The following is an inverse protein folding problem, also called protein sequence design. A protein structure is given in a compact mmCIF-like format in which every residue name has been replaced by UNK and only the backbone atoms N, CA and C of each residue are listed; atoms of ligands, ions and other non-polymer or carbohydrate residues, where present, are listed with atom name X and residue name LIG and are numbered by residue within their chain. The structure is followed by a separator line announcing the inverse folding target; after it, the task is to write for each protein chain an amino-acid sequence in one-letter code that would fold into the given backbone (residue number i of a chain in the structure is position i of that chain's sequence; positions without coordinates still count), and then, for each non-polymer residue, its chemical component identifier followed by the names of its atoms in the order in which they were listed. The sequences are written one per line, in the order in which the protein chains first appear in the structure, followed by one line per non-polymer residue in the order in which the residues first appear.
data_IF_161099354304
#
_entry.id   IF_161099354304
#
_cell.length_a   1.000
_cell.length_b   1.000
_cell.length_c   1.000
_cell.angle_alpha   90.00
_cell.angle_beta   90.00
_cell.angle_gamma   90.00
#
_symmetry.space_group_name_H-M   'P 1'
#
loop_
_entity.id
_entity.type
_entity.pdbx_description
1 polymer ?
2 non-polymer ?
3 water ?
#
# COMPACT_ATOMS: atom_id res chain seq x y z
N UNK A 4 -27.38 14.82 8.78
CA UNK A 4 -26.92 13.43 8.50
C UNK A 4 -25.75 13.05 9.45
N UNK A 5 -24.54 12.82 8.91
CA UNK A 5 -23.42 12.27 9.71
C UNK A 5 -22.64 13.38 10.42
N UNK A 6 -22.62 13.34 11.75
CA UNK A 6 -21.99 14.39 12.55
C UNK A 6 -21.56 13.84 13.89
N UNK A 7 -20.48 14.40 14.49
CA UNK A 7 -20.20 14.19 15.91
C UNK A 7 -21.40 14.66 16.72
N UNK A 8 -21.78 13.86 17.70
CA UNK A 8 -22.89 14.22 18.56
C UNK A 8 -22.45 14.45 20.01
N UNK A 9 -21.39 13.80 20.49
CA UNK A 9 -20.96 13.94 21.87
C UNK A 9 -19.66 14.74 21.87
N UNK A 10 -19.21 15.18 23.06
CA UNK A 10 -17.95 15.91 23.14
C UNK A 10 -16.82 15.04 22.66
N UNK A 11 -16.79 13.80 23.17
CA UNK A 11 -15.81 12.80 22.72
C UNK A 11 -15.71 12.63 21.23
N UNK A 12 -16.84 12.67 20.53
CA UNK A 12 -16.89 12.54 19.05
C UNK A 12 -16.30 13.73 18.34
N UNK A 13 -16.60 14.91 18.86
CA UNK A 13 -16.08 16.16 18.30
C UNK A 13 -14.57 16.16 18.40
N UNK A 14 -14.08 15.71 19.54
CA UNK A 14 -12.65 15.74 19.85
C UNK A 14 -11.93 14.79 18.95
N UNK A 15 -12.59 13.67 18.67
CA UNK A 15 -12.05 12.61 17.80
C UNK A 15 -11.85 13.08 16.37
N UNK A 16 -12.84 13.74 15.85
CA UNK A 16 -12.83 14.20 14.47
C UNK A 16 -11.80 15.32 14.36
N UNK A 17 -11.78 16.19 15.35
CA UNK A 17 -10.69 17.17 15.51
C UNK A 17 -9.27 16.56 15.54
N UNK A 18 -9.07 15.40 16.17
CA UNK A 18 -7.81 14.70 16.17
C UNK A 18 -7.48 14.18 14.79
N UNK A 19 -8.44 13.55 14.12
CA UNK A 19 -8.24 13.13 12.74
C UNK A 19 -7.83 14.34 11.88
N UNK A 20 -8.44 15.49 12.07
CA UNK A 20 -8.06 16.65 11.30
C UNK A 20 -6.60 17.10 11.51
N UNK A 21 -6.07 16.93 12.70
CA UNK A 21 -4.83 17.59 13.05
C UNK A 21 -3.63 16.63 13.20
N UNK A 22 -3.88 15.34 13.02
CA UNK A 22 -2.86 14.29 13.18
C UNK A 22 -2.84 13.38 11.96
N UNK A 23 -1.67 12.81 11.67
CA UNK A 23 -1.50 11.88 10.59
C UNK A 23 -1.97 10.47 10.95
N UNK A 24 -1.82 10.06 12.22
CA UNK A 24 -2.33 8.76 12.66
C UNK A 24 -3.14 8.96 13.93
N UNK A 25 -4.37 8.45 13.91
CA UNK A 25 -5.23 8.49 15.04
C UNK A 25 -5.69 7.06 15.38
N UNK A 26 -5.74 6.79 16.68
CA UNK A 26 -6.30 5.56 17.25
C UNK A 26 -7.62 5.93 17.89
N UNK A 27 -8.71 5.38 17.36
CA UNK A 27 -10.05 5.61 17.87
C UNK A 27 -10.45 4.33 18.59
N UNK A 28 -10.40 4.36 19.91
CA UNK A 28 -10.74 3.19 20.69
C UNK A 28 -12.01 3.42 21.46
N UNK A 29 -12.99 2.55 21.32
CA UNK A 29 -14.19 2.66 22.12
C UNK A 29 -15.09 1.49 21.87
N UNK A 30 -16.26 1.47 22.51
CA UNK A 30 -17.23 0.42 22.36
C UNK A 30 -18.00 0.55 21.04
N UNK A 31 -18.56 -0.58 20.58
CA UNK A 31 -19.52 -0.54 19.47
C UNK A 31 -20.49 0.61 19.63
N UNK A 32 -20.75 1.37 18.58
CA UNK A 32 -21.79 2.41 18.59
C UNK A 32 -21.30 3.79 18.99
N UNK A 33 -20.00 3.92 19.28
CA UNK A 33 -19.40 5.19 19.75
C UNK A 33 -18.91 6.08 18.61
N UNK A 34 -19.04 5.57 17.38
CA UNK A 34 -18.71 6.32 16.15
C UNK A 34 -17.25 6.21 15.78
N UNK A 35 -16.52 5.35 16.49
CA UNK A 35 -15.09 5.22 16.30
C UNK A 35 -14.74 4.80 14.86
N UNK A 36 -15.53 3.90 14.28
CA UNK A 36 -15.30 3.43 12.89
C UNK A 36 -16.07 4.23 11.89
N UNK A 37 -17.32 4.45 12.18
CA UNK A 37 -18.19 5.24 11.34
C UNK A 37 -17.72 6.66 11.02
N UNK A 38 -17.20 7.37 12.04
CA UNK A 38 -16.83 8.78 11.88
C UNK A 38 -15.48 8.86 11.20
N UNK A 39 -14.64 7.84 11.40
CA UNK A 39 -13.41 7.75 10.63
C UNK A 39 -13.70 7.64 9.10
N UNK A 41 -16.53 8.46 7.56
CA UNK A 41 -17.10 9.72 7.08
C UNK A 41 -15.98 10.75 6.76
N UNK A 42 -14.94 10.79 7.57
CA UNK A 42 -13.83 11.71 7.29
C UNK A 42 -13.03 11.25 6.09
N UNK A 43 -12.90 9.94 5.95
CA UNK A 43 -12.22 9.39 4.77
C UNK A 43 -12.94 9.84 3.51
N UNK A 44 -14.25 9.62 3.49
CA UNK A 44 -15.05 9.98 2.32
C UNK A 44 -14.94 11.48 2.05
N UNK A 45 -14.93 12.29 3.08
CA UNK A 45 -14.83 13.75 2.99
C UNK A 45 -13.49 14.15 2.38
N UNK A 46 -12.43 13.52 2.85
CA UNK A 46 -11.08 13.71 2.30
C UNK A 46 -11.03 13.40 0.79
N UNK A 47 -11.59 12.27 0.40
CA UNK A 47 -11.63 11.85 -1.01
C UNK A 47 -12.35 12.86 -1.85
N UNK A 48 -13.49 13.29 -1.37
CA UNK A 48 -14.38 14.16 -2.11
C UNK A 48 -13.77 15.54 -2.32
N UNK A 49 -13.01 16.01 -1.33
CA UNK A 49 -12.42 17.34 -1.38
C UNK A 49 -10.97 17.26 -1.87
N UNK A 50 -10.62 16.09 -2.41
CA UNK A 50 -9.32 15.79 -3.00
C UNK A 50 -8.11 15.92 -2.08
N UNK A 51 -8.29 15.82 -0.77
CA UNK A 51 -7.16 15.75 0.12
C UNK A 51 -6.41 14.42 -0.08
N UNK A 52 -7.13 13.37 -0.49
CA UNK A 52 -6.54 12.06 -0.80
C UNK A 52 -7.15 11.58 -2.13
N UNK A 53 -6.55 10.61 -2.78
CA UNK A 53 -7.15 10.07 -4.04
C UNK A 53 -7.69 8.66 -3.90
N UNK A 54 -7.55 8.08 -2.74
CA UNK A 54 -8.19 6.85 -2.46
C UNK A 54 -8.34 6.50 -0.98
N UNK A 55 -9.29 5.61 -0.72
CA UNK A 55 -9.66 5.16 0.61
C UNK A 55 -9.37 3.66 0.68
N UNK A 56 -8.66 3.21 1.70
CA UNK A 56 -8.46 1.79 1.91
C UNK A 56 -8.99 1.47 3.29
N UNK A 57 -9.96 0.55 3.31
CA UNK A 57 -10.61 0.06 4.53
C UNK A 57 -10.19 -1.36 4.76
N UNK A 58 -9.74 -1.69 5.96
CA UNK A 58 -9.13 -2.97 6.19
C UNK A 58 -9.45 -3.51 7.60
N UNK A 59 -9.53 -4.83 7.72
CA UNK A 59 -9.84 -5.54 8.97
C UNK A 59 -8.99 -6.80 8.98
N UNK A 60 -8.58 -7.26 10.15
CA UNK A 60 -7.91 -8.57 10.21
C UNK A 60 -8.87 -9.75 10.05
N UNK A 61 -8.33 -10.89 9.61
CA UNK A 61 -9.11 -12.10 9.37
C UNK A 61 -9.27 -12.91 10.66
N UNK A 62 -9.78 -12.26 11.69
CA UNK A 62 -9.90 -12.83 13.03
C UNK A 62 -10.98 -11.99 13.69
N UNK A 63 -11.87 -12.64 14.45
CA UNK A 63 -12.94 -11.96 15.17
C UNK A 63 -13.17 -12.59 16.53
N UNK A 64 -13.32 -11.72 17.55
CA UNK A 64 -13.59 -12.14 18.95
C UNK A 64 -14.71 -13.17 19.09
N UNK A 65 -14.44 -14.26 19.78
CA UNK A 65 -15.45 -15.28 20.08
C UNK A 65 -16.03 -16.05 18.90
N UNK A 66 -15.44 -15.86 17.71
CA UNK A 66 -15.79 -16.65 16.55
C UNK A 66 -14.78 -17.79 16.37
N UNK A 67 -15.27 -18.95 15.98
CA UNK A 67 -14.38 -20.07 15.69
C UNK A 67 -13.57 -19.77 14.43
N UNK A 68 -12.35 -20.28 14.38
CA UNK A 68 -11.49 -20.17 13.20
C UNK A 68 -12.24 -20.73 12.00
N UNK A 69 -12.24 -19.98 10.90
CA UNK A 69 -13.06 -20.30 9.72
C UNK A 69 -12.37 -20.79 8.45
N UNK A 70 -11.04 -20.81 8.40
CA UNK A 70 -10.29 -21.21 7.17
C UNK A 70 -8.87 -21.75 7.46
N UNK A 71 -8.19 -22.22 6.42
CA UNK A 71 -6.73 -22.48 6.50
C UNK A 71 -5.99 -21.12 6.50
N UNK A 72 -5.33 -20.75 7.63
CA UNK A 72 -4.94 -19.34 7.86
C UNK A 72 -3.96 -18.76 6.82
N UNK A 73 -4.05 -17.44 6.60
CA UNK A 73 -3.21 -16.72 5.64
C UNK A 73 -3.80 -16.71 4.23
N UNK A 80 -14.85 -12.13 3.70
CA UNK A 80 -15.99 -11.46 3.06
C UNK A 80 -17.16 -11.21 4.03
N UNK A 81 -17.50 -12.21 4.87
CA UNK A 81 -18.45 -11.98 5.96
C UNK A 81 -17.96 -10.97 7.01
N UNK A 82 -16.67 -11.04 7.35
CA UNK A 82 -16.12 -10.08 8.28
C UNK A 82 -16.02 -8.69 7.64
N UNK A 83 -16.02 -8.61 6.31
CA UNK A 83 -15.79 -7.36 5.59
C UNK A 83 -17.09 -6.67 5.17
N UNK A 84 -18.18 -7.42 5.21
CA UNK A 84 -19.48 -6.92 4.75
C UNK A 84 -19.92 -5.61 5.42
N UNK A 85 -19.79 -5.50 6.76
CA UNK A 85 -20.21 -4.23 7.37
C UNK A 85 -19.44 -2.95 6.92
N UNK A 86 -18.20 -3.10 6.47
CA UNK A 86 -17.44 -1.96 5.97
C UNK A 86 -18.04 -1.50 4.64
N UNK A 87 -18.32 -2.45 3.76
CA UNK A 87 -19.09 -2.16 2.53
C UNK A 87 -20.41 -1.52 2.81
N UNK A 88 -21.07 -2.01 3.84
CA UNK A 88 -22.39 -1.54 4.15
C UNK A 88 -22.42 -0.07 4.55
N UNK A 89 -21.52 0.31 5.46
CA UNK A 89 -21.41 1.69 5.96
C UNK A 89 -21.06 2.76 4.90
N UNK A 90 -20.45 2.32 3.79
CA UNK A 90 -20.19 3.19 2.67
C UNK A 90 -21.46 3.68 2.02
N UNK A 91 -22.48 2.82 2.04
CA UNK A 91 -23.80 3.16 1.50
C UNK A 91 -24.41 4.38 2.20
N UNK A 92 -24.03 4.62 3.44
CA UNK A 92 -24.46 5.79 4.15
C UNK A 92 -23.78 7.06 3.65
N UNK A 94 -21.76 7.28 0.45
CA UNK A 94 -21.53 7.37 -0.97
C UNK A 94 -22.82 6.98 -1.64
N UNK A 95 -23.09 7.53 -2.82
CA UNK A 95 -24.27 7.13 -3.60
C UNK A 95 -24.11 5.68 -4.04
N UNK A 96 -24.99 4.79 -3.56
CA UNK A 96 -24.85 3.35 -3.77
C UNK A 96 -24.47 2.86 -5.19
N UNK A 97 -24.97 3.55 -6.21
CA UNK A 97 -24.59 3.22 -7.60
C UNK A 97 -23.12 3.60 -7.95
N UNK A 98 -22.60 4.67 -7.35
CA UNK A 98 -21.17 5.00 -7.52
C UNK A 98 -20.24 3.93 -6.88
N UNK A 99 -20.73 3.20 -5.88
CA UNK A 99 -19.85 2.35 -5.09
C UNK A 99 -19.09 1.28 -5.91
N UNK A 100 -19.79 0.50 -6.73
CA UNK A 100 -19.10 -0.51 -7.57
C UNK A 100 -18.05 0.05 -8.57
N UNK A 101 -18.31 1.22 -9.13
CA UNK A 101 -17.31 1.89 -9.96
C UNK A 101 -16.10 2.41 -9.18
N UNK A 102 -16.30 2.78 -7.91
CA UNK A 102 -15.18 3.15 -7.06
C UNK A 102 -14.41 1.89 -6.73
N UNK A 104 -14.37 -0.82 -8.55
CA UNK A 104 -13.77 -1.30 -9.78
C UNK A 104 -12.49 -0.49 -10.09
N UNK A 105 -12.55 0.83 -9.94
CA UNK A 105 -11.37 1.66 -10.21
C UNK A 105 -10.30 1.58 -9.12
N UNK A 106 -10.57 0.84 -8.03
CA UNK A 106 -9.70 0.83 -6.83
C UNK A 106 -9.55 2.15 -6.02
N UNK A 107 -10.47 3.09 -6.23
CA UNK A 107 -10.51 4.35 -5.52
C UNK A 107 -11.01 4.12 -4.10
N UNK A 108 -11.92 3.16 -3.95
CA UNK A 108 -12.21 2.60 -2.65
C UNK A 108 -11.79 1.14 -2.68
N UNK A 109 -11.04 0.73 -1.68
CA UNK A 109 -10.55 -0.61 -1.55
C UNK A 109 -11.06 -1.03 -0.22
N UNK A 110 -11.64 -2.23 -0.17
CA UNK A 110 -11.99 -2.88 1.07
C UNK A 110 -11.31 -4.27 1.05
N UNK A 111 -10.41 -4.56 1.99
CA UNK A 111 -9.49 -5.70 1.87
C UNK A 111 -9.02 -6.20 3.22
N UNK A 112 -8.56 -7.45 3.30
CA UNK A 112 -7.99 -7.96 4.55
C UNK A 112 -6.61 -7.38 4.80
N UNK A 113 -6.25 -7.29 6.07
CA UNK A 113 -4.98 -6.71 6.45
C UNK A 113 -3.81 -7.34 5.68
N UNK A 114 -3.86 -8.65 5.45
CA UNK A 114 -2.76 -9.34 4.73
C UNK A 114 -2.43 -8.70 3.38
N UNK A 115 -3.40 -7.99 2.80
CA UNK A 115 -3.25 -7.41 1.49
C UNK A 115 -2.48 -6.11 1.55
N UNK A 117 0.57 -6.01 3.02
CA UNK A 117 2.01 -6.28 3.08
C UNK A 117 2.73 -5.75 1.82
N UNK A 118 3.94 -5.24 2.06
CA UNK A 118 4.79 -4.71 1.00
C UNK A 118 4.38 -3.40 0.31
N UNK A 119 3.29 -2.77 0.76
CA UNK A 119 2.81 -1.53 0.11
C UNK A 119 3.30 -0.27 0.79
N UNK A 120 3.25 0.85 0.05
CA UNK A 120 3.49 2.19 0.62
C UNK A 120 2.32 2.96 0.21
N UNK A 121 1.59 3.48 1.19
CA UNK A 121 0.28 4.02 0.92
C UNK A 121 0.39 5.54 0.90
N UNK A 122 0.45 6.05 -0.31
CA UNK A 122 0.63 7.48 -0.60
C UNK A 122 -0.70 8.01 -0.98
N UNK A 123 -0.98 9.22 -0.58
CA UNK A 123 -2.20 9.93 -1.03
C UNK A 123 -3.48 9.15 -0.75
N UNK A 124 -3.52 8.52 0.42
CA UNK A 124 -4.57 7.60 0.81
C UNK A 124 -5.07 7.90 2.23
N UNK A 125 -6.38 7.70 2.48
CA UNK A 125 -6.97 7.62 3.82
C UNK A 125 -7.21 6.15 4.11
N UNK A 126 -6.43 5.59 5.04
CA UNK A 126 -6.40 4.19 5.41
C UNK A 126 -6.98 4.01 6.80
N UNK A 127 -7.93 3.09 6.93
CA UNK A 127 -8.57 2.77 8.20
C UNK A 127 -8.40 1.28 8.43
N UNK A 128 -7.68 0.93 9.49
CA UNK A 128 -7.66 -0.43 10.01
C UNK A 128 -8.67 -0.52 11.12
N UNK A 129 -9.68 -1.34 10.90
CA UNK A 129 -10.75 -1.57 11.86
C UNK A 129 -10.58 -2.88 12.63
N UNK A 130 -11.33 -3.02 13.75
CA UNK A 130 -11.24 -4.17 14.64
C UNK A 130 -9.81 -4.50 14.99
N UNK A 131 -9.04 -3.48 15.29
CA UNK A 131 -7.61 -3.61 15.55
C UNK A 131 -7.25 -4.31 16.87
N UNK A 132 -8.22 -4.43 17.77
CA UNK A 132 -8.03 -5.24 18.97
C UNK A 132 -7.70 -6.71 18.61
N UNK A 133 -8.12 -7.14 17.42
CA UNK A 133 -7.88 -8.49 16.95
C UNK A 133 -6.49 -8.66 16.27
N UNK A 134 -5.57 -7.71 16.48
CA UNK A 134 -4.26 -7.76 15.84
C UNK A 134 -3.22 -8.05 16.88
N UNK A 135 -2.04 -8.44 16.41
CA UNK A 135 -0.85 -8.61 17.22
C UNK A 135 0.11 -7.42 16.96
N UNK A 136 1.04 -7.19 17.89
CA UNK A 136 2.14 -6.21 17.75
C UNK A 136 2.81 -6.23 16.38
N UNK A 137 3.16 -7.43 15.92
CA UNK A 137 3.84 -7.59 14.66
C UNK A 137 2.95 -7.12 13.49
N UNK A 138 1.68 -7.48 13.50
CA UNK A 138 0.75 -7.05 12.45
C UNK A 138 0.52 -5.53 12.45
N UNK A 140 2.62 -3.25 13.56
CA UNK A 140 3.86 -2.64 13.14
C UNK A 140 3.96 -2.66 11.62
N UNK A 142 1.33 -2.67 9.67
CA UNK A 142 0.35 -1.78 9.17
C UNK A 142 0.84 -0.33 9.20
N UNK A 143 1.30 0.10 10.36
CA UNK A 143 1.64 1.49 10.56
C UNK A 143 2.77 1.92 9.62
N UNK A 144 3.70 0.99 9.37
CA UNK A 144 4.85 1.28 8.50
C UNK A 144 4.55 1.25 7.00
N UNK A 145 3.28 1.05 6.62
CA UNK A 145 2.84 1.26 5.24
C UNK A 145 2.61 2.74 4.96
N UNK A 146 2.69 3.58 5.97
CA UNK A 146 2.38 5.00 5.79
C UNK A 146 3.26 5.64 4.73
N UNK A 147 2.65 6.19 3.67
CA UNK A 147 3.40 7.00 2.71
C UNK A 147 3.20 8.49 2.98
N UNK A 148 3.37 9.30 1.93
CA UNK A 148 3.26 10.75 1.99
C UNK A 148 1.90 11.20 1.54
N UNK A 149 1.41 12.31 2.12
CA UNK A 149 0.03 12.81 1.87
C UNK A 149 -1.11 11.88 2.28
N UNK A 150 -0.82 10.95 3.18
CA UNK A 150 -1.80 10.00 3.67
C UNK A 150 -2.27 10.25 5.13
N UNK A 151 -3.41 9.66 5.47
CA UNK A 151 -3.94 9.64 6.85
C UNK A 151 -4.21 8.20 7.22
N UNK A 153 -6.26 5.94 10.31
CA UNK A 153 -7.03 5.79 11.53
C UNK A 153 -7.10 4.30 11.83
N UNK A 154 -6.58 3.90 13.00
CA UNK A 154 -6.65 2.54 13.51
C UNK A 154 -7.74 2.56 14.58
N UNK A 155 -8.78 1.77 14.37
CA UNK A 155 -9.94 1.77 15.28
C UNK A 155 -10.20 0.37 15.85
N UNK A 156 -10.53 0.33 17.13
CA UNK A 156 -10.86 -0.91 17.82
C UNK A 156 -11.65 -0.72 19.10
N UNK A 157 -12.16 -1.80 19.64
CA UNK A 157 -12.98 -1.78 20.85
C UNK A 157 -12.31 -2.48 22.03
N UNK A 170 -2.37 -6.61 22.57
CA UNK A 170 -1.47 -6.13 21.52
C UNK A 170 -1.84 -4.77 20.90
N UNK A 171 -2.97 -4.21 21.33
CA UNK A 171 -3.31 -2.82 20.97
C UNK A 171 -2.89 -1.95 22.15
N UNK A 172 -3.27 -2.38 23.36
CA UNK A 172 -2.74 -1.85 24.64
C UNK A 172 -1.21 -1.65 24.61
N UNK A 173 -0.52 -2.58 23.95
CA UNK A 173 0.93 -2.53 23.84
C UNK A 173 1.37 -1.36 22.94
N UNK A 174 0.58 -1.05 21.91
CA UNK A 174 0.90 0.07 21.00
C UNK A 174 0.60 1.41 21.66
N UNK A 175 -0.50 1.44 22.40
CA UNK A 175 -0.87 2.57 23.24
C UNK A 175 0.34 2.99 24.07
N UNK A 176 1.01 2.02 24.64
CA UNK A 176 2.19 2.26 25.45
C UNK A 176 3.40 2.67 24.60
N UNK A 177 3.71 1.88 23.60
CA UNK A 177 4.90 2.09 22.75
C UNK A 177 4.92 3.46 22.08
N UNK A 178 3.77 3.90 21.57
CA UNK A 178 3.70 5.16 20.80
C UNK A 178 3.13 6.34 21.61
N UNK A 179 3.11 6.21 22.93
CA UNK A 179 2.43 7.22 23.74
C UNK A 179 3.21 8.57 23.76
N UNK A 180 4.50 8.52 23.46
CA UNK A 180 5.31 9.72 23.38
C UNK A 180 5.38 10.32 21.99
N UNK A 181 4.83 9.63 20.97
CA UNK A 181 5.10 10.00 19.58
C UNK A 181 4.20 11.17 19.07
N UNK A 182 4.81 12.15 18.43
CA UNK A 182 4.05 13.27 17.95
C UNK A 182 3.45 13.05 16.55
N UNK A 183 2.32 13.69 16.28
CA UNK A 183 1.51 13.41 15.08
C UNK A 183 0.83 12.04 15.10
N UNK A 184 0.76 11.41 16.27
CA UNK A 184 -0.04 10.22 16.55
C UNK A 184 -0.99 10.65 17.65
N UNK A 185 -2.23 10.21 17.64
CA UNK A 185 -3.13 10.55 18.71
C UNK A 185 -4.03 9.37 19.06
N UNK A 186 -4.21 9.21 20.38
CA UNK A 186 -5.14 8.25 20.94
C UNK A 186 -6.44 8.96 21.42
N UNK A 187 -7.57 8.60 20.83
CA UNK A 187 -8.86 9.12 21.25
C UNK A 187 -9.65 8.00 21.89
N UNK A 188 -9.94 8.12 23.18
CA UNK A 188 -10.72 7.12 23.89
C UNK A 188 -12.16 7.57 23.86
N UNK A 189 -13.04 6.76 23.28
CA UNK A 189 -14.46 7.06 23.30
C UNK A 189 -15.03 6.09 24.31
N UNK A 190 -16.15 6.46 24.93
CA UNK A 190 -16.74 5.67 26.03
C UNK A 190 -18.22 5.40 25.75
N UNK A 191 -18.85 4.61 26.64
CA UNK A 191 -20.32 4.39 26.64
C UNK A 191 -21.12 5.64 26.48
N UNK A 192 -20.61 6.70 27.08
CA UNK A 192 -21.17 8.04 26.94
C UNK A 192 -21.18 8.60 25.52
N UNK A 193 -20.36 8.01 24.66
CA UNK A 193 -20.33 8.42 23.27
C UNK A 193 -21.20 7.55 22.39
N UNK A 194 -21.79 6.49 22.98
CA UNK A 194 -22.56 5.51 22.22
C UNK A 194 -23.94 6.14 22.00
N UNK A 195 -24.15 6.65 20.78
CA UNK A 195 -25.40 7.29 20.41
C UNK A 195 -26.13 6.33 19.46
N UNK A 196 -27.16 5.68 19.98
CA UNK A 196 -28.06 4.85 19.18
C UNK A 196 -29.49 5.30 19.23
N UNK A 197 -30.26 4.78 18.28
CA UNK A 197 -31.69 4.91 18.31
C UNK A 197 -32.16 4.46 19.66
N UNK A 198 -33.03 5.24 20.29
CA UNK A 198 -33.50 4.87 21.65
C UNK A 198 -34.17 3.51 21.73
N UNK A 199 -34.77 3.05 20.62
CA UNK A 199 -35.45 1.76 20.65
C UNK A 199 -34.49 0.63 20.87
N UNK A 200 -33.23 0.78 20.43
CA UNK A 200 -32.24 -0.30 20.60
C UNK A 200 -32.02 -0.58 22.08
N UNK A 201 -31.83 0.48 22.86
CA UNK A 201 -31.62 0.33 24.29
C UNK A 201 -32.83 -0.26 24.98
N UNK A 202 -34.01 0.19 24.59
CA UNK A 202 -35.24 -0.32 25.19
C UNK A 202 -35.42 -1.79 24.91
N UNK A 203 -35.06 -2.22 23.71
CA UNK A 203 -35.16 -3.64 23.36
C UNK A 203 -34.08 -4.47 24.07
N UNK A 204 -32.87 -3.94 24.15
CA UNK A 204 -31.80 -4.61 24.89
C UNK A 204 -32.23 -4.82 26.34
N UNK A 205 -32.92 -3.84 26.93
CA UNK A 205 -33.44 -3.97 28.30
C UNK A 205 -34.54 -5.00 28.41
N UNK A 206 -35.45 -5.02 27.45
CA UNK A 206 -36.54 -5.97 27.47
C UNK A 206 -35.94 -7.38 27.57
N UNK A 207 -34.91 -7.65 26.79
CA UNK A 207 -34.24 -8.94 26.78
C UNK A 207 -33.46 -9.26 28.08
N UNK A 208 -33.06 -8.20 28.82
CA UNK A 208 -32.33 -8.37 30.10
C UNK A 208 -33.23 -9.05 31.14
N UNK B 4 4.55 15.41 -8.81
CA UNK B 4 4.55 15.09 -7.35
C UNK B 4 5.67 14.07 -6.98
N UNK B 5 6.07 13.21 -7.94
CA UNK B 5 7.04 12.11 -7.70
C UNK B 5 8.43 12.42 -8.21
N UNK B 6 9.27 13.06 -7.41
CA UNK B 6 10.59 13.46 -7.87
C UNK B 6 11.69 12.83 -7.04
N UNK B 7 12.92 12.71 -7.61
CA UNK B 7 14.07 12.34 -6.82
C UNK B 7 14.31 13.38 -5.73
N UNK B 8 14.65 12.91 -4.53
CA UNK B 8 14.81 13.81 -3.38
C UNK B 8 16.17 13.63 -2.69
N UNK B 9 17.09 12.87 -3.28
CA UNK B 9 18.44 12.80 -2.81
C UNK B 9 19.34 12.85 -4.05
N UNK B 10 20.65 13.06 -3.84
CA UNK B 10 21.60 13.07 -4.95
C UNK B 10 21.54 11.77 -5.70
N UNK B 11 21.66 10.67 -4.93
CA UNK B 11 21.57 9.32 -5.45
C UNK B 11 20.32 8.96 -6.20
N UNK B 12 19.18 9.46 -5.78
CA UNK B 12 17.95 9.37 -6.58
C UNK B 12 18.05 10.15 -7.91
N UNK B 13 18.57 11.37 -7.87
CA UNK B 13 18.77 12.14 -9.13
C UNK B 13 19.68 11.37 -10.10
N UNK B 14 20.76 10.79 -9.56
CA UNK B 14 21.75 10.11 -10.39
C UNK B 14 21.11 8.91 -11.05
N UNK B 15 20.26 8.23 -10.27
CA UNK B 15 19.57 7.04 -10.72
C UNK B 15 18.68 7.28 -11.93
N UNK B 16 17.88 8.29 -11.81
CA UNK B 16 16.93 8.69 -12.84
C UNK B 16 17.71 9.15 -14.06
N UNK B 17 18.82 9.83 -13.79
CA UNK B 17 19.68 10.34 -14.86
C UNK B 17 20.33 9.17 -15.63
N UNK B 18 20.70 8.11 -14.92
CA UNK B 18 21.13 6.84 -15.55
C UNK B 18 20.01 6.24 -16.42
N UNK B 19 18.78 6.21 -15.94
CA UNK B 19 17.68 5.69 -16.74
C UNK B 19 17.50 6.48 -18.03
N UNK B 20 17.62 7.80 -17.98
CA UNK B 20 17.51 8.57 -19.21
C UNK B 20 18.63 8.23 -20.21
N UNK B 21 19.82 7.94 -19.74
CA UNK B 21 20.95 7.89 -20.64
C UNK B 21 21.40 6.47 -20.99
N UNK B 22 20.75 5.44 -20.42
CA UNK B 22 21.13 4.03 -20.62
C UNK B 22 19.95 3.14 -20.94
N UNK B 23 20.21 2.14 -21.78
CA UNK B 23 19.20 1.18 -22.19
C UNK B 23 18.84 0.18 -21.09
N UNK B 24 19.83 -0.26 -20.29
CA UNK B 24 19.58 -1.13 -19.16
C UNK B 24 20.22 -0.55 -17.91
N UNK B 25 19.45 -0.50 -16.82
CA UNK B 25 19.92 0.07 -15.57
C UNK B 25 19.54 -0.88 -14.47
N UNK B 26 20.47 -1.12 -13.57
CA UNK B 26 20.23 -1.86 -12.35
C UNK B 26 20.12 -0.88 -11.20
N UNK B 27 18.98 -0.82 -10.54
CA UNK B 27 18.79 -0.02 -9.35
C UNK B 27 18.85 -0.90 -8.11
N UNK B 28 19.94 -0.83 -7.37
CA UNK B 28 20.10 -1.69 -6.22
C UNK B 28 20.06 -0.87 -4.93
N UNK B 29 19.20 -1.24 -4.01
CA UNK B 29 19.10 -0.50 -2.78
C UNK B 29 18.10 -1.08 -1.81
N UNK B 30 18.03 -0.50 -0.60
CA UNK B 30 17.13 -1.01 0.40
C UNK B 30 15.70 -0.56 0.11
N UNK B 31 14.74 -1.22 0.75
CA UNK B 31 13.33 -0.79 0.72
C UNK B 31 13.23 0.71 1.03
N UNK B 32 12.46 1.46 0.28
CA UNK B 32 12.25 2.87 0.59
C UNK B 32 13.15 3.85 -0.15
N UNK B 33 14.15 3.36 -0.89
CA UNK B 33 15.15 4.23 -1.57
C UNK B 33 14.74 4.80 -2.93
N UNK B 34 13.54 4.41 -3.40
CA UNK B 34 13.01 4.78 -4.70
C UNK B 34 13.46 3.91 -5.85
N UNK B 35 14.19 2.83 -5.58
CA UNK B 35 14.73 2.03 -6.67
C UNK B 35 13.63 1.47 -7.59
N UNK B 36 12.54 1.00 -6.99
CA UNK B 36 11.42 0.43 -7.79
C UNK B 36 10.47 1.53 -8.16
N UNK B 37 10.11 2.31 -7.16
CA UNK B 37 9.17 3.38 -7.35
C UNK B 37 9.55 4.36 -8.45
N UNK B 38 10.80 4.82 -8.46
CA UNK B 38 11.23 5.83 -9.42
C UNK B 38 11.36 5.27 -10.85
N UNK B 39 11.70 4.00 -10.94
CA UNK B 39 11.73 3.33 -12.24
C UNK B 39 10.33 3.29 -12.86
N UNK B 41 7.85 5.28 -12.17
CA UNK B 41 7.50 6.66 -12.56
C UNK B 41 8.12 7.07 -13.94
N UNK B 42 9.35 6.65 -14.22
CA UNK B 42 9.94 6.91 -15.51
C UNK B 42 9.29 6.11 -16.60
N UNK B 43 8.88 4.88 -16.25
CA UNK B 43 8.13 4.05 -17.20
C UNK B 43 6.86 4.80 -17.59
N UNK B 44 6.12 5.31 -16.62
CA UNK B 44 4.87 5.99 -16.92
C UNK B 44 5.13 7.24 -17.74
N UNK B 45 6.16 7.99 -17.36
CA UNK B 45 6.64 9.16 -18.13
C UNK B 45 6.92 8.83 -19.59
N UNK B 46 7.64 7.72 -19.77
CA UNK B 46 7.96 7.20 -21.10
C UNK B 46 6.70 6.87 -21.92
N UNK B 47 5.72 6.24 -21.27
CA UNK B 47 4.46 5.85 -21.94
C UNK B 47 3.67 7.08 -22.27
N UNK B 48 3.51 7.95 -21.29
CA UNK B 48 2.73 9.17 -21.49
C UNK B 48 3.29 10.03 -22.62
N UNK B 49 4.61 10.06 -22.79
CA UNK B 49 5.22 10.89 -23.85
C UNK B 49 5.55 10.12 -25.13
N UNK B 50 5.05 8.88 -25.21
CA UNK B 50 5.10 8.01 -26.39
C UNK B 50 6.50 7.59 -26.78
N UNK B 51 7.45 7.58 -25.84
CA UNK B 51 8.79 7.03 -26.08
C UNK B 51 8.70 5.50 -26.14
N UNK B 52 7.70 4.93 -25.47
CA UNK B 52 7.41 3.49 -25.55
C UNK B 52 5.90 3.35 -25.72
N UNK B 53 5.44 2.19 -26.16
CA UNK B 53 3.99 2.00 -26.32
C UNK B 53 3.42 1.08 -25.26
N UNK B 54 4.26 0.59 -24.37
CA UNK B 54 3.77 -0.28 -23.31
C UNK B 54 4.81 -0.47 -22.22
N UNK B 55 4.29 -0.83 -21.03
CA UNK B 55 5.04 -0.96 -19.78
C UNK B 55 4.82 -2.40 -19.25
N UNK B 56 5.90 -3.11 -18.98
CA UNK B 56 5.81 -4.47 -18.47
C UNK B 56 6.52 -4.49 -17.13
N UNK B 57 5.76 -4.77 -16.07
CA UNK B 57 6.27 -4.90 -14.70
C UNK B 57 6.24 -6.36 -14.33
N UNK B 58 7.36 -6.86 -13.81
CA UNK B 58 7.50 -8.27 -13.53
C UNK B 58 8.33 -8.47 -12.25
N UNK B 59 8.20 -9.67 -11.69
CA UNK B 59 8.75 -10.06 -10.37
C UNK B 59 8.86 -11.57 -10.45
N UNK B 60 9.87 -12.16 -9.83
CA UNK B 60 9.94 -13.62 -9.73
C UNK B 60 8.99 -14.21 -8.66
N UNK B 61 8.48 -15.41 -8.91
CA UNK B 61 7.58 -16.14 -7.98
C UNK B 61 8.17 -16.51 -6.59
N UNK B 62 9.41 -16.12 -6.32
CA UNK B 62 10.08 -16.37 -5.03
C UNK B 62 10.21 -15.09 -4.22
N UNK B 63 9.88 -15.15 -2.93
CA UNK B 63 9.99 -14.00 -2.02
C UNK B 63 10.85 -14.29 -0.79
N UNK B 64 11.74 -13.35 -0.46
CA UNK B 64 12.65 -13.47 0.69
C UNK B 64 11.92 -13.88 1.98
N UNK B 65 12.43 -14.94 2.62
CA UNK B 65 11.94 -15.38 3.94
C UNK B 65 10.50 -15.83 4.00
N UNK B 66 9.86 -15.97 2.84
CA UNK B 66 8.54 -16.55 2.73
C UNK B 66 8.71 -18.04 2.45
N UNK B 67 7.80 -18.87 2.95
CA UNK B 67 7.81 -20.30 2.62
C UNK B 67 7.35 -20.57 1.19
N UNK B 68 7.75 -21.72 0.65
CA UNK B 68 7.26 -22.14 -0.66
C UNK B 68 5.73 -22.22 -0.62
N UNK B 69 5.09 -21.42 -1.46
CA UNK B 69 3.64 -21.26 -1.46
C UNK B 69 2.87 -22.07 -2.49
N UNK B 70 3.45 -22.33 -3.65
CA UNK B 70 2.74 -22.96 -4.77
C UNK B 70 3.39 -24.29 -5.19
N UNK B 71 2.89 -24.87 -6.30
CA UNK B 71 3.56 -26.00 -6.98
C UNK B 71 4.27 -25.47 -8.24
N UNK B 72 5.64 -25.41 -8.22
CA UNK B 72 6.34 -24.92 -9.42
C UNK B 72 6.41 -26.01 -10.51
N UNK B 80 0.51 -13.64 -7.03
CA UNK B 80 -0.54 -12.62 -7.08
C UNK B 80 -0.50 -11.70 -5.85
N UNK B 81 -0.34 -12.28 -4.64
CA UNK B 81 0.01 -11.45 -3.48
C UNK B 81 1.33 -10.72 -3.68
N UNK B 82 2.27 -11.36 -4.37
CA UNK B 82 3.59 -10.77 -4.62
C UNK B 82 3.48 -9.68 -5.66
N UNK B 83 2.47 -9.75 -6.52
CA UNK B 83 2.30 -8.76 -7.58
C UNK B 83 1.51 -7.52 -7.13
N UNK B 84 0.78 -7.63 -6.02
CA UNK B 84 -0.12 -6.55 -5.58
C UNK B 84 0.53 -5.18 -5.36
N UNK B 85 1.72 -5.14 -4.73
CA UNK B 85 2.41 -3.85 -4.61
C UNK B 85 2.74 -3.17 -5.91
N UNK B 86 2.87 -3.94 -7.00
CA UNK B 86 3.15 -3.36 -8.34
C UNK B 86 1.91 -2.71 -8.89
N UNK B 87 0.77 -3.37 -8.76
CA UNK B 87 -0.52 -2.77 -9.13
C UNK B 87 -0.82 -1.54 -8.31
N UNK B 88 -0.41 -1.59 -7.05
CA UNK B 88 -0.78 -0.58 -6.11
C UNK B 88 -0.02 0.71 -6.38
N UNK B 89 1.25 0.60 -6.72
CA UNK B 89 2.10 1.76 -6.98
C UNK B 89 1.74 2.50 -8.29
N UNK B 90 1.10 1.78 -9.21
CA UNK B 90 0.55 2.38 -10.43
C UNK B 90 -0.49 3.47 -10.17
N UNK B 91 -1.22 3.30 -9.07
CA UNK B 91 -2.24 4.23 -8.62
C UNK B 91 -1.72 5.62 -8.29
N UNK B 92 -0.47 5.73 -7.89
CA UNK B 92 0.13 7.02 -7.64
C UNK B 92 0.52 7.72 -8.93
N UNK B 94 -0.94 6.70 -12.38
CA UNK B 94 -1.97 6.67 -13.37
C UNK B 94 -3.29 6.86 -12.64
N UNK B 95 -4.25 7.51 -13.30
CA UNK B 95 -5.61 7.66 -12.76
C UNK B 95 -6.20 6.28 -12.57
N UNK B 96 -6.64 5.97 -11.33
CA UNK B 96 -7.10 4.61 -11.04
C UNK B 96 -8.18 4.05 -11.98
N UNK B 97 -9.06 4.90 -12.48
CA UNK B 97 -10.08 4.44 -13.43
C UNK B 97 -9.49 4.09 -14.82
N UNK B 98 -8.34 4.65 -15.17
CA UNK B 98 -7.72 4.33 -16.48
C UNK B 98 -6.98 2.99 -16.41
N UNK B 99 -6.55 2.62 -15.22
CA UNK B 99 -5.71 1.45 -15.03
C UNK B 99 -6.31 0.16 -15.61
N UNK B 100 -7.59 -0.13 -15.31
CA UNK B 100 -8.16 -1.36 -15.89
C UNK B 100 -8.22 -1.35 -17.41
N UNK B 101 -8.44 -0.18 -18.00
CA UNK B 101 -8.38 0.00 -19.46
C UNK B 101 -7.01 -0.41 -20.02
N UNK B 102 -5.93 0.13 -19.41
CA UNK B 102 -4.55 -0.21 -19.76
C UNK B 102 -4.28 -1.70 -19.57
N UNK B 104 -6.43 -4.22 -19.66
CA UNK B 104 -7.16 -4.99 -20.66
C UNK B 104 -6.48 -4.95 -22.05
N UNK B 105 -6.04 -3.76 -22.48
CA UNK B 105 -5.37 -3.64 -23.79
C UNK B 105 -3.95 -4.15 -23.75
N UNK B 106 -3.46 -4.53 -22.56
CA UNK B 106 -2.06 -4.96 -22.34
C UNK B 106 -1.02 -3.85 -22.57
N UNK B 107 -1.46 -2.59 -22.49
CA UNK B 107 -0.55 -1.45 -22.52
C UNK B 107 0.27 -1.43 -21.22
N UNK B 108 -0.36 -1.80 -20.11
CA UNK B 108 0.37 -2.09 -18.88
C UNK B 108 0.15 -3.56 -18.53
N UNK B 109 1.26 -4.22 -18.24
CA UNK B 109 1.27 -5.65 -18.00
C UNK B 109 1.96 -5.83 -16.68
N UNK B 110 1.29 -6.49 -15.77
CA UNK B 110 1.88 -6.86 -14.52
C UNK B 110 1.83 -8.39 -14.51
N UNK B 111 2.98 -9.08 -14.43
CA UNK B 111 3.09 -10.55 -14.62
C UNK B 111 4.31 -11.18 -13.95
N UNK B 112 4.24 -12.50 -13.67
CA UNK B 112 5.45 -13.18 -13.15
C UNK B 112 6.52 -13.29 -14.21
N UNK B 113 7.74 -13.50 -13.75
CA UNK B 113 8.89 -13.54 -14.64
C UNK B 113 8.77 -14.63 -15.71
N UNK B 114 8.20 -15.76 -15.30
CA UNK B 114 7.98 -16.89 -16.21
C UNK B 114 7.27 -16.50 -17.51
N UNK B 115 6.40 -15.49 -17.47
CA UNK B 115 5.65 -15.10 -18.65
C UNK B 115 6.47 -14.29 -19.67
N UNK B 117 9.33 -15.62 -20.94
CA UNK B 117 10.06 -16.60 -21.76
C UNK B 117 9.67 -16.57 -23.24
N UNK B 118 10.69 -16.63 -24.08
CA UNK B 118 10.46 -16.63 -25.53
C UNK B 118 9.91 -15.34 -26.15
N UNK B 119 9.89 -14.25 -25.39
CA UNK B 119 9.44 -13.00 -25.97
C UNK B 119 10.54 -12.10 -26.48
N UNK B 120 10.19 -11.15 -27.34
CA UNK B 120 11.09 -10.01 -27.67
C UNK B 120 10.34 -8.77 -27.40
N UNK B 121 10.92 -7.92 -26.57
CA UNK B 121 10.19 -6.84 -26.00
C UNK B 121 10.66 -5.57 -26.69
N UNK B 122 9.81 -5.12 -27.60
CA UNK B 122 10.09 -3.98 -28.48
C UNK B 122 9.24 -2.84 -28.03
N UNK B 123 9.77 -1.63 -28.15
CA UNK B 123 9.02 -0.42 -27.85
C UNK B 123 8.36 -0.47 -26.47
N UNK B 124 9.09 -1.01 -25.49
CA UNK B 124 8.53 -1.28 -24.16
C UNK B 124 9.46 -0.75 -23.07
N UNK B 125 8.90 -0.39 -21.92
CA UNK B 125 9.66 -0.10 -20.68
C UNK B 125 9.43 -1.29 -19.76
N UNK B 126 10.49 -2.06 -19.51
CA UNK B 126 10.37 -3.27 -18.74
C UNK B 126 11.12 -3.11 -17.43
N UNK B 127 10.49 -3.55 -16.35
CA UNK B 127 11.04 -3.44 -15.00
C UNK B 127 10.90 -4.83 -14.38
N UNK B 128 12.04 -5.47 -14.10
CA UNK B 128 12.14 -6.65 -13.26
C UNK B 128 12.50 -6.23 -11.86
N UNK B 129 11.55 -6.42 -10.94
CA UNK B 129 11.67 -6.01 -9.55
C UNK B 129 12.01 -7.20 -8.64
N UNK B 130 12.56 -6.90 -7.47
CA UNK B 130 12.96 -7.92 -6.52
C UNK B 130 13.89 -8.94 -7.17
N UNK B 131 14.86 -8.44 -7.93
CA UNK B 131 15.76 -9.27 -8.73
C UNK B 131 16.80 -10.04 -7.92
N UNK B 132 16.92 -9.70 -6.64
CA UNK B 132 17.76 -10.47 -5.71
C UNK B 132 17.26 -11.92 -5.60
N UNK B 133 15.97 -12.12 -5.85
CA UNK B 133 15.33 -13.39 -5.79
C UNK B 133 15.45 -14.21 -7.10
N UNK B 134 16.32 -13.78 -8.01
CA UNK B 134 16.48 -14.44 -9.32
C UNK B 134 17.74 -15.29 -9.34
N UNK B 135 17.77 -16.28 -10.25
CA UNK B 135 19.03 -16.96 -10.55
C UNK B 135 19.72 -16.30 -11.74
N UNK B 136 21.02 -16.55 -11.90
CA UNK B 136 21.78 -16.06 -13.07
C UNK B 136 21.15 -16.49 -14.40
N UNK B 137 20.65 -17.71 -14.44
CA UNK B 137 19.96 -18.23 -15.62
C UNK B 137 18.65 -17.51 -15.92
N UNK B 138 17.87 -17.23 -14.88
CA UNK B 138 16.64 -16.47 -15.04
C UNK B 138 16.92 -15.03 -15.49
N UNK B 140 19.68 -14.01 -17.22
CA UNK B 140 20.08 -14.12 -18.60
C UNK B 140 18.86 -14.17 -19.52
N UNK B 142 15.93 -12.91 -18.87
CA UNK B 142 15.24 -11.66 -18.84
C UNK B 142 15.97 -10.65 -19.73
N UNK B 143 17.29 -10.56 -19.55
CA UNK B 143 18.04 -9.50 -20.20
C UNK B 143 18.04 -9.69 -21.70
N UNK B 144 18.09 -10.95 -22.12
CA UNK B 144 18.03 -11.30 -23.54
C UNK B 144 16.63 -11.19 -24.16
N UNK B 145 15.62 -10.74 -23.41
CA UNK B 145 14.33 -10.43 -24.03
C UNK B 145 14.33 -9.08 -24.72
N UNK B 146 15.43 -8.32 -24.61
CA UNK B 146 15.48 -6.91 -25.01
C UNK B 146 15.25 -6.71 -26.52
N UNK B 147 14.23 -5.95 -26.89
CA UNK B 147 14.01 -5.64 -28.30
C UNK B 147 14.61 -4.29 -28.66
N UNK B 148 14.03 -3.63 -29.67
CA UNK B 148 14.51 -2.33 -30.13
C UNK B 148 13.55 -1.29 -29.65
N UNK B 149 14.05 -0.09 -29.40
CA UNK B 149 13.28 1.02 -28.79
C UNK B 149 12.78 0.80 -27.35
N UNK B 150 13.32 -0.19 -26.66
CA UNK B 150 12.96 -0.50 -25.28
C UNK B 150 13.98 -0.03 -24.21
N UNK B 151 13.51 0.07 -22.97
CA UNK B 151 14.35 0.26 -21.78
C UNK B 151 14.07 -0.86 -20.79
N UNK B 153 14.78 -1.69 -16.61
CA UNK B 153 15.29 -1.46 -15.29
C UNK B 153 15.13 -2.75 -14.44
N UNK B 154 16.23 -3.27 -13.94
CA UNK B 154 16.23 -4.41 -13.01
C UNK B 154 16.51 -3.81 -11.62
N UNK B 155 15.59 -4.02 -10.70
CA UNK B 155 15.67 -3.46 -9.33
C UNK B 155 15.60 -4.57 -8.27
N UNK B 156 16.31 -4.35 -7.17
CA UNK B 156 16.46 -5.35 -6.10
C UNK B 156 17.19 -4.82 -4.87
N UNK B 157 17.14 -5.59 -3.80
CA UNK B 157 17.67 -5.21 -2.48
C UNK B 157 18.48 -6.32 -1.88
N UNK B 169 26.50 -15.57 -6.71
CA UNK B 169 25.40 -15.48 -5.73
C UNK B 169 24.04 -15.30 -6.46
N UNK B 170 23.43 -14.12 -6.28
CA UNK B 170 22.21 -13.79 -6.97
C UNK B 170 22.59 -12.94 -8.17
N UNK B 171 22.28 -11.65 -8.06
CA UNK B 171 22.58 -10.68 -9.13
C UNK B 171 23.93 -9.98 -8.93
N UNK B 172 24.65 -10.37 -7.86
CA UNK B 172 26.09 -10.05 -7.69
C UNK B 172 26.91 -10.66 -8.82
N UNK B 173 26.42 -11.76 -9.39
CA UNK B 173 27.10 -12.38 -10.52
C UNK B 173 27.04 -11.50 -11.76
N UNK B 174 25.87 -10.94 -12.05
CA UNK B 174 25.71 -10.08 -13.24
C UNK B 174 26.38 -8.73 -13.01
N UNK B 175 26.30 -8.23 -11.79
CA UNK B 175 27.03 -7.03 -11.40
C UNK B 175 28.50 -7.19 -11.79
N UNK B 176 29.05 -8.35 -11.48
CA UNK B 176 30.41 -8.65 -11.87
C UNK B 176 30.53 -8.88 -13.38
N UNK B 177 29.80 -9.86 -13.88
CA UNK B 177 29.76 -10.22 -15.30
C UNK B 177 29.53 -9.07 -16.31
N UNK B 178 28.70 -8.09 -15.99
CA UNK B 178 28.42 -6.95 -16.93
C UNK B 178 29.12 -5.64 -16.50
N UNK B 179 30.15 -5.77 -15.67
CA UNK B 179 30.85 -4.61 -15.13
C UNK B 179 31.45 -3.75 -16.27
N UNK B 180 31.94 -4.38 -17.33
CA UNK B 180 32.53 -3.65 -18.45
C UNK B 180 31.59 -3.29 -19.60
N UNK B 181 30.32 -3.68 -19.53
CA UNK B 181 29.44 -3.55 -20.68
C UNK B 181 28.87 -2.13 -20.75
N UNK B 182 28.89 -1.56 -21.95
CA UNK B 182 28.41 -0.19 -22.13
C UNK B 182 26.91 -0.11 -22.50
N UNK B 183 26.29 0.99 -22.14
CA UNK B 183 24.83 1.13 -22.18
C UNK B 183 24.12 0.25 -21.16
N UNK B 184 24.87 -0.23 -20.17
CA UNK B 184 24.33 -0.85 -18.97
C UNK B 184 24.84 0.01 -17.82
N UNK B 185 24.05 0.19 -16.79
CA UNK B 185 24.53 0.94 -15.66
C UNK B 185 24.02 0.38 -14.37
N UNK B 186 24.89 0.43 -13.36
CA UNK B 186 24.53 0.03 -12.00
C UNK B 186 24.43 1.27 -11.11
N UNK B 187 23.24 1.51 -10.54
CA UNK B 187 23.06 2.55 -9.54
C UNK B 187 22.89 1.86 -8.19
N UNK B 188 23.76 2.21 -7.25
CA UNK B 188 23.68 1.72 -5.88
C UNK B 188 23.08 2.86 -5.11
N UNK B 189 21.85 2.68 -4.62
CA UNK B 189 21.25 3.55 -3.65
C UNK B 189 21.49 2.94 -2.27
N UNK B 190 21.45 3.77 -1.24
CA UNK B 190 21.81 3.36 0.12
C UNK B 190 20.76 3.86 1.11
N UNK B 191 20.97 3.60 2.41
CA UNK B 191 20.08 4.09 3.51
C UNK B 191 19.87 5.57 3.45
N UNK B 192 20.89 6.27 3.00
CA UNK B 192 20.83 7.71 2.81
C UNK B 192 19.84 8.15 1.76
N UNK B 193 19.43 7.21 0.89
CA UNK B 193 18.48 7.52 -0.15
C UNK B 193 17.06 7.19 0.24
N UNK B 194 16.91 6.63 1.45
CA UNK B 194 15.64 6.17 1.95
C UNK B 194 14.91 7.36 2.55
N UNK B 195 13.89 7.84 1.84
CA UNK B 195 13.10 8.96 2.26
C UNK B 195 11.70 8.41 2.55
N UNK B 196 11.38 8.35 3.83
CA UNK B 196 10.06 8.02 4.30
C UNK B 196 9.47 9.21 5.04
N UNK B 197 8.14 9.20 5.15
CA UNK B 197 7.46 9.97 6.18
C UNK B 197 8.19 9.76 7.51
N UNK B 198 8.40 10.83 8.27
CA UNK B 198 9.20 10.70 9.47
C UNK B 198 8.55 9.89 10.59
N UNK B 199 7.23 9.74 10.53
CA UNK B 199 6.53 8.96 11.52
C UNK B 199 6.88 7.50 11.41
N UNK B 200 7.30 7.05 10.23
CA UNK B 200 7.64 5.63 10.06
C UNK B 200 8.90 5.33 10.89
N UNK B 201 9.91 6.17 10.76
CA UNK B 201 11.10 6.06 11.57
C UNK B 201 10.81 6.14 13.06
N UNK B 202 10.01 7.12 13.46
CA UNK B 202 9.67 7.30 14.87
C UNK B 202 8.93 6.09 15.43
N UNK B 203 8.07 5.49 14.61
CA UNK B 203 7.33 4.32 15.06
C UNK B 203 8.25 3.11 15.16
N UNK B 204 9.12 2.93 14.17
CA UNK B 204 10.07 1.81 14.15
C UNK B 204 11.02 1.88 15.34
N UNK B 205 11.48 3.09 15.65
CA UNK B 205 12.32 3.31 16.82
C UNK B 205 11.56 2.93 18.09
N UNK B 206 10.29 3.33 18.18
CA UNK B 206 9.45 3.03 19.34
C UNK B 206 9.39 1.53 19.60
N UNK B 207 9.32 0.75 18.52
CA UNK B 207 9.25 -0.71 18.62
C UNK B 207 10.58 -1.30 19.10
N UNK B 208 11.68 -0.75 18.60
CA UNK B 208 13.03 -1.19 18.99
C UNK B 208 13.24 -1.08 20.51
#
# INVERSE_FOLDING_TARGET
SNAVIRPKTLGQKHYVDAIDTNTIVFGLGPAGSGKTYLAXAKAVQALQSKQVSRIILTRPAVEAGEKLGFLPGTLNEKIDPYLRPLHDALRDXVEPEVIPKLXEAGIVEVAPLAYXRGRTLNDAFVILDEAQNTTPAQXKXFLTRLGFGSKXVVTGDITQVDLPGGQKSGLRLVRHILRGVDDVHFSELTSSDVVRHQLVGHIVDAYE
SNAVIRPKTLGQKHYVDAIDTNTIVFGLGPAGSGKTYLAXAKAVQALQSKQVSRIILTRPAVEAGEKLGFLPGTLNEKIDPYLRPLHDALRDXVEPEVIPKLXEAGIVEVAPLAYXRGRTLNDAFVILDEAQNTTPAQXKXFLTRLGFGSKXVVTGDITQVDLPGGQKSGLRLVRHILRGVDDVHFSELTSSDVVRHQLVGHIVDAYE
#
